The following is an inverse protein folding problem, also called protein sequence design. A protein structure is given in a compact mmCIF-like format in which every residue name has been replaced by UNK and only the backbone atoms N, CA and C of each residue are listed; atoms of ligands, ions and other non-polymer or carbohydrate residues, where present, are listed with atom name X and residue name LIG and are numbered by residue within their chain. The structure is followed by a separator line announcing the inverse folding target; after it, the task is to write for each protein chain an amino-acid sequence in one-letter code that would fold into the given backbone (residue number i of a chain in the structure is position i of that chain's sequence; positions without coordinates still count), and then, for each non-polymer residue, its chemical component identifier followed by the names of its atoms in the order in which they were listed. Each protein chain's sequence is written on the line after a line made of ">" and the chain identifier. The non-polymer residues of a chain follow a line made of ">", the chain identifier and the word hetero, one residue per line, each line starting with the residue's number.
data_IF_420232498417
#
_entry.id   IF_420232498417
#
_cell.length_a   1.000
_cell.length_b   1.000
_cell.length_c   1.000
_cell.angle_alpha   90.00
_cell.angle_beta   90.00
_cell.angle_gamma   90.00
#
_symmetry.space_group_name_H-M   'P 1'
#
loop_
_entity.id
_entity.type
_entity.pdbx_description
1 polymer ?
#
# COMPACT_ATOMS: atom_id res chain seq x y z
N UNK A 1 26.25 21.59 3.98
CA UNK A 1 25.15 21.25 2.94
C UNK A 1 24.31 20.28 3.90
N UNK A 2 23.15 20.63 3.94
CA UNK A 2 21.88 19.70 4.59
C UNK A 2 22.16 18.21 4.19
N UNK A 3 21.80 17.51 5.32
CA UNK A 3 21.51 16.08 4.52
C UNK A 3 20.47 16.31 4.05
N UNK A 4 20.28 15.53 3.14
CA UNK A 4 18.35 15.42 2.88
C UNK A 4 18.01 14.53 3.77
N UNK A 5 16.64 14.43 4.36
CA UNK A 5 15.98 13.97 5.48
C UNK A 5 15.83 12.94 4.54
N UNK A 6 16.54 11.76 5.19
CA UNK A 6 15.99 10.27 4.29
C UNK A 6 14.25 10.04 5.32
N UNK A 7 13.66 10.15 4.28
CA UNK A 7 11.96 9.45 4.62
C UNK A 7 11.73 8.70 6.08
N UNK A 8 12.46 8.23 6.78
CA UNK A 8 12.44 7.23 7.38
C UNK A 8 10.94 7.46 8.47
N UNK A 9 9.80 6.94 7.60
CA UNK A 9 9.25 6.00 8.54
C UNK A 9 9.80 4.66 8.06
N UNK A 10 10.01 4.36 9.38
CA UNK A 10 10.42 2.55 9.16
C UNK A 10 9.25 2.00 8.26
N UNK A 11 10.01 1.01 7.84
CA UNK A 11 9.25 -0.46 7.24
C UNK A 11 8.39 -0.63 7.79
N UNK A 12 7.26 -0.16 8.37
CA UNK A 12 6.16 -1.11 8.88
C UNK A 12 5.34 -1.97 8.36
N UNK A 13 5.41 -2.55 9.08
CA UNK A 13 4.21 -4.10 9.17
C UNK A 13 3.12 -3.33 8.67
N UNK A 14 1.98 -4.01 7.57
CA UNK A 14 0.80 -2.84 6.77
C UNK A 14 0.00 -3.86 6.35
N UNK A 15 -1.77 -3.91 6.20
CA UNK A 15 -2.05 -4.72 5.00
C UNK A 15 -2.43 -4.32 3.78
N UNK A 16 -2.69 -4.79 2.92
CA UNK A 16 -3.24 -3.96 1.63
C UNK A 16 -4.44 -4.55 1.35
N UNK A 17 -4.79 -3.80 1.18
CA UNK A 17 -6.31 -4.31 0.53
C UNK A 17 -6.30 -4.73 -1.26
N UNK A 18 -7.14 -6.16 -1.27
CA UNK A 18 -6.77 -6.58 -2.75
C UNK A 18 -8.74 -6.35 -3.21
N UNK A 19 -8.56 -5.44 -4.23
CA UNK A 19 -9.84 -5.80 -4.55
C UNK A 19 -10.19 -7.19 -5.57
N UNK A 20 -11.08 -7.87 -5.05
CA UNK A 20 -11.75 -9.35 -5.49
C UNK A 20 -11.90 -8.95 -7.17
N UNK A 21 -11.85 -10.28 -8.13
CA UNK A 21 -12.72 -10.32 -8.91
C UNK A 21 -13.77 -11.33 -9.42
N UNK A 22 -14.36 -11.81 -10.52
CA UNK A 22 -15.16 -12.80 -10.60
C UNK A 22 -14.50 -14.19 -9.69
N UNK A 23 -15.56 -14.04 -8.29
CA UNK A 23 -15.32 -15.50 -7.73
C UNK A 23 -14.06 -15.27 -6.85
N UNK A 24 -13.50 -14.33 -6.64
CA UNK A 24 -12.83 -14.15 -5.78
C UNK A 24 -13.23 -13.44 -4.74
N UNK A 25 -13.15 -13.00 -3.59
CA UNK A 25 -13.82 -11.97 -2.60
C UNK A 25 -12.65 -10.97 -2.71
N UNK A 26 -13.03 -9.75 -2.15
CA UNK A 26 -12.23 -8.71 -1.75
C UNK A 26 -11.22 -8.72 -0.57
N UNK A 27 -10.14 -8.90 0.18
CA UNK A 27 -9.63 -9.14 1.52
C UNK A 27 -8.10 -8.24 1.81
N UNK A 28 -8.11 -7.79 2.77
CA UNK A 28 -6.83 -7.54 3.13
C UNK A 28 -6.07 -8.49 3.52
N UNK A 29 -5.07 -8.24 2.92
CA UNK A 29 -3.82 -9.19 3.35
C UNK A 29 -2.91 -8.64 3.64
N UNK A 30 -1.99 -9.58 4.90
CA UNK A 30 -1.06 -9.25 5.81
C UNK A 30 0.47 -9.36 5.11
N UNK A 31 1.30 -9.10 5.82
CA UNK A 31 2.36 -9.69 5.52
C UNK A 31 3.50 -8.97 4.92
N UNK A 32 2.55 -7.66 4.61
CA UNK A 32 3.56 -6.67 3.41
C UNK A 32 4.26 -5.32 4.57
N UNK A 33 5.09 -4.79 4.15
CA UNK A 33 5.95 -3.73 4.94
C UNK A 33 5.61 -2.75 3.52
N UNK A 34 5.00 -1.61 4.28
CA UNK A 34 4.94 -0.47 3.77
C UNK A 34 5.60 0.59 4.25
N UNK A 35 6.05 1.64 3.28
CA UNK A 35 6.41 3.25 3.80
C UNK A 35 5.93 4.15 2.98
N UNK A 36 5.86 5.27 2.76
CA UNK A 36 5.72 6.33 2.11
C UNK A 36 6.36 7.23 1.32
N UNK A 37 6.00 6.99 0.02
CA UNK A 37 7.13 7.43 -0.75
C UNK A 37 7.14 8.89 -1.37
N UNK A 38 8.17 9.27 -1.72
CA UNK A 38 8.39 10.63 -1.90
C UNK A 38 7.74 10.74 -3.63
N UNK A 39 7.42 10.03 -4.38
CA UNK A 39 6.47 9.89 -5.63
C UNK A 39 5.00 10.12 -5.27
N UNK A 40 4.58 9.99 -3.67
CA UNK A 40 3.50 9.84 -3.24
C UNK A 40 2.86 8.49 -3.14
N UNK A 41 1.82 8.24 -1.83
CA UNK A 41 1.14 6.68 -2.13
C UNK A 41 2.33 5.95 -0.84
N UNK A 42 1.94 4.22 -0.43
CA UNK A 42 2.63 4.13 -0.16
C UNK A 42 3.68 2.64 -1.17
N UNK A 43 4.87 2.66 -0.59
CA UNK A 43 5.67 1.50 -1.04
C UNK A 43 4.99 0.07 -0.31
N UNK A 44 5.21 -0.72 -1.27
CA UNK A 44 5.08 -1.84 -0.21
C UNK A 44 5.81 -3.14 -0.91
N UNK A 45 5.91 -4.00 -0.02
CA UNK A 45 7.14 -5.21 -0.40
C UNK A 45 6.47 -6.41 0.77
N UNK A 46 6.67 -7.33 -0.26
CA UNK A 46 6.24 -8.75 0.42
C UNK A 46 6.98 -9.86 -0.60
N UNK A 47 8.31 -10.54 -0.18
CA UNK A 47 8.74 -11.66 -1.18
C UNK A 47 7.72 -12.42 -2.33
N UNK A 48 6.83 -12.43 -2.25
CA UNK A 48 5.59 -12.98 -3.07
C UNK A 48 5.40 -12.03 -4.20
N UNK A 49 5.22 -11.14 -3.73
CA UNK A 49 5.10 -9.73 -4.28
C UNK A 49 6.12 -9.06 -5.12
N UNK A 50 5.97 -8.32 -6.32
CA UNK A 50 6.17 -7.07 -7.23
C UNK A 50 6.43 -5.86 -6.18
N UNK A 51 7.56 -5.35 -5.92
CA UNK A 51 7.25 -4.13 -4.81
C UNK A 51 6.99 -2.97 -5.85
N UNK A 52 5.46 -2.61 -5.22
CA UNK A 52 5.37 -1.14 -6.02
C UNK A 52 5.00 -0.55 -4.85
N UNK A 53 3.93 0.57 -5.57
CA UNK A 53 3.17 1.68 -4.67
C UNK A 53 1.91 1.45 -4.54
N UNK A 54 0.60 1.91 -3.92
CA UNK A 54 -0.17 1.69 -3.99
C UNK A 54 -0.76 2.87 -3.42
N UNK A 55 -2.23 3.31 -3.38
CA UNK A 55 -2.46 4.60 -2.82
C UNK A 55 -2.60 4.22 -1.06
N UNK A 56 -2.53 5.60 -0.43
CA UNK A 56 -2.78 5.36 0.45
C UNK A 56 -3.88 4.65 1.07
N UNK A 57 -5.12 4.64 1.35
CA UNK A 57 -6.21 4.41 1.20
C UNK A 57 -6.58 2.81 0.93
N UNK A 58 -5.32 2.32 0.26
CA UNK A 58 -5.39 0.70 0.24
C UNK A 58 -4.32 0.21 1.20
N UNK A 59 -4.00 0.63 2.13
CA UNK A 59 -3.22 0.28 2.90
C UNK A 59 -4.02 1.02 4.46
N UNK A 60 -3.57 -0.37 5.44
CA UNK A 60 -3.94 0.21 6.88
C UNK A 60 -2.62 -0.57 7.61
N UNK A 61 -1.91 0.23 8.24
CA UNK A 61 -0.40 -0.01 9.53
C UNK A 61 -1.17 -0.98 10.60
N UNK A 62 -2.63 -1.06 10.94
CA UNK A 62 -3.27 -1.72 11.97
C UNK A 62 -4.12 -3.20 11.16
N UNK A 63 -4.18 -4.15 11.93
CA UNK A 63 -5.18 -5.16 11.79
C UNK A 63 -6.62 -4.61 11.36
N UNK A 64 -7.12 -4.79 10.35
CA UNK A 64 -8.63 -4.60 10.02
C UNK A 64 -9.61 -5.19 11.04
N UNK A 65 -10.62 -5.02 11.46
CA UNK A 65 -11.29 -5.13 12.18
C UNK A 65 -12.30 -6.66 11.53
N UNK A 66 -12.28 -6.16 9.86
CA UNK A 66 -13.11 -7.28 9.20
C UNK A 66 -12.02 -7.37 7.55
N UNK A 67 -10.98 -8.77 8.12
CA UNK A 67 -10.58 -8.88 6.90
C UNK A 67 -11.24 -8.65 5.17
N UNK A 68 -12.70 -8.96 5.45
CA UNK A 68 -13.40 -8.12 3.74
C UNK A 68 -13.95 -7.29 3.87
N UNK A 69 -13.99 -6.32 4.63
CA UNK A 69 -14.58 -5.35 4.44
C UNK A 69 -13.81 -4.25 4.12
N UNK A 70 -13.65 -3.73 3.04
CA UNK A 70 -12.99 -2.94 2.38
C UNK A 70 -12.71 -1.33 2.43
N UNK A 71 -11.73 -0.44 2.61
CA UNK A 71 -12.04 0.73 2.81
C UNK A 71 -12.41 1.64 2.12
N UNK A 72 -12.61 3.06 2.68
CA UNK A 72 -13.93 3.98 1.84
C UNK A 72 -12.62 4.60 0.60
N UNK A 73 -12.99 4.22 -0.48
CA UNK A 73 -12.51 4.22 -1.97
C UNK A 73 -13.31 5.72 -2.29
N UNK A 74 -12.17 6.13 -2.36
CA UNK A 74 -12.48 8.08 -2.70
C UNK A 74 -12.73 7.86 -4.68
N UNK A 75 -14.01 9.11 -4.54
CA UNK A 75 -15.08 8.89 -5.80
C UNK A 75 -13.57 9.10 -7.13
N UNK A 76 -12.70 9.70 -7.01
CA UNK A 76 -11.75 9.95 -7.99
C UNK A 76 -10.29 8.98 -7.13
N UNK A 77 -10.78 7.98 -7.02
CA UNK A 77 -9.41 7.12 -6.47
C UNK A 77 -8.75 6.31 -7.80
N UNK A 78 -7.64 6.83 -7.59
CA UNK A 78 -6.67 6.20 -8.22
C UNK A 78 -5.51 5.51 -7.94
N UNK A 79 -5.99 3.80 -8.80
CA UNK A 79 -5.75 2.76 -8.45
C UNK A 79 -3.90 2.38 -9.12
N UNK A 80 -3.92 3.14 -9.93
CA UNK A 80 -2.26 3.05 -10.14
C UNK A 80 -1.25 4.20 -10.20
N UNK A 81 -0.12 4.19 -9.60
CA UNK A 81 0.37 5.25 -9.30
C UNK A 81 1.31 4.96 -10.21
N UNK A 82 1.76 5.89 -11.09
CA UNK A 82 2.97 6.42 -12.15
C UNK A 82 3.75 7.58 -11.49
N UNK A 83 5.00 7.40 -12.25
CA UNK A 83 5.81 6.61 -12.18
C UNK A 83 5.71 5.59 -11.91
N UNK A 84 6.31 4.66 -11.93
CA UNK A 84 7.00 3.20 -10.59
C UNK A 84 8.17 3.66 -10.49
N UNK A 85 8.76 3.20 -9.15
CA UNK A 85 10.05 3.77 -8.53
C UNK A 85 10.93 2.94 -9.43
N UNK A 86 12.08 3.57 -9.66
CA UNK A 86 13.17 3.24 -10.52
C UNK A 86 13.73 1.69 -10.24
N UNK A 87 13.56 0.80 -10.91
CA UNK A 87 14.32 -0.89 -10.08
C UNK A 87 16.51 -0.31 -10.07
#
# INVERSE_FOLDING_TARGET
>A
MAAKQSTTQPNCRCWVWFRGGLGVESEWISGFYGAPSILGGIRIERGDYVACRVADWRVVFEEPADINVGPVIPEDAEWKLVPTDPR
#
